data_IF_402989828766
#
_entry.id   IF_402989828766
#
_cell.length_a   1.000
_cell.length_b   1.000
_cell.length_c   1.000
_cell.angle_alpha   90.00
_cell.angle_beta   90.00
_cell.angle_gamma   90.00
#
_symmetry.space_group_name_H-M   'P 1'
#
loop_
_entity.id
_entity.type
_entity.pdbx_description
1 polymer ?
#
# COMPACT_ATOMS: atom_id res chain seq x y z
N UNK A 1 21.07 -38.26 -9.75
CA UNK A 1 20.69 -37.00 -9.00
C UNK A 1 20.00 -37.27 -7.46
N UNK A 2 20.96 -37.02 -6.75
CA UNK A 2 20.34 -36.68 -5.05
C UNK A 2 19.19 -36.06 -4.91
N UNK A 3 18.50 -36.27 -3.96
CA UNK A 3 17.23 -35.87 -3.90
C UNK A 3 17.41 -34.25 -3.34
N UNK A 4 16.59 -33.46 -3.54
CA UNK A 4 16.98 -31.83 -2.80
C UNK A 4 16.33 -32.00 -1.57
N UNK A 5 16.79 -31.46 -0.87
CA UNK A 5 16.25 -31.33 0.63
C UNK A 5 15.00 -30.18 0.36
N UNK A 6 14.01 -30.39 1.07
CA UNK A 6 13.00 -29.82 0.71
C UNK A 6 13.57 -28.35 1.89
N UNK A 7 13.26 -27.02 1.59
CA UNK A 7 13.83 -26.13 2.11
C UNK A 7 12.45 -25.29 2.81
N UNK A 8 12.09 -25.15 3.59
CA UNK A 8 10.54 -24.14 3.91
C UNK A 8 11.54 -22.94 4.07
N UNK A 9 11.00 -21.80 2.64
CA UNK A 9 11.10 -20.36 3.18
C UNK A 9 9.93 -19.83 3.46
N UNK A 10 10.66 -18.22 4.13
CA UNK A 10 9.52 -17.52 4.79
C UNK A 10 8.89 -16.34 3.81
N UNK A 11 7.64 -16.11 4.41
CA UNK A 11 6.60 -15.85 3.52
C UNK A 11 7.82 -14.06 3.07
N UNK A 12 8.03 -13.44 3.97
CA UNK A 12 8.99 -12.27 3.47
C UNK A 12 10.13 -12.35 2.55
N UNK A 13 10.73 -13.60 2.02
CA UNK A 13 11.63 -14.14 1.59
C UNK A 13 10.89 -14.51 0.15
N UNK A 14 9.79 -14.95 -0.15
CA UNK A 14 9.09 -15.30 -1.18
C UNK A 14 8.29 -14.31 -2.06
N UNK A 15 8.13 -13.13 -0.45
CA UNK A 15 7.31 -12.10 -1.78
C UNK A 15 8.50 -11.34 -2.04
N UNK A 16 9.97 -10.69 -1.43
CA UNK A 16 11.41 -10.32 -2.46
C UNK A 16 11.38 -11.03 -3.36
N UNK A 17 11.55 -12.10 -3.37
CA UNK A 17 12.21 -13.07 -4.13
C UNK A 17 11.10 -12.88 -5.69
N UNK A 18 9.60 -12.69 -5.76
CA UNK A 18 8.59 -12.32 -6.05
C UNK A 18 8.72 -10.88 -7.35
N UNK A 19 8.91 -9.99 -6.16
CA UNK A 19 9.53 -8.09 -6.36
C UNK A 19 10.78 -8.44 -7.77
N UNK A 20 11.71 -8.73 -7.11
CA UNK A 20 12.54 -8.97 -7.78
C UNK A 20 12.42 -9.70 -9.43
N UNK A 21 12.15 -10.93 -9.10
CA UNK A 21 11.34 -11.25 -10.33
C UNK A 21 10.14 -10.55 -11.80
N UNK A 22 9.52 -9.53 -10.84
CA UNK A 22 8.63 -9.25 -11.64
C UNK A 22 9.39 -8.01 -12.17
N UNK A 23 10.42 -7.18 -11.93
CA UNK A 23 11.00 -6.28 -12.15
C UNK A 23 12.25 -7.33 -13.49
N UNK A 24 12.77 -8.01 -12.75
CA UNK A 24 14.35 -8.88 -13.63
C UNK A 24 13.85 -9.90 -14.29
N UNK A 25 12.93 -10.37 -14.07
CA UNK A 25 12.55 -11.94 -14.55
C UNK A 25 12.58 -13.06 -13.85
N UNK A 26 12.04 -14.03 -13.87
CA UNK A 26 11.88 -15.51 -13.08
C UNK A 26 13.17 -15.92 -12.76
N UNK A 27 14.33 -15.82 -13.91
CA UNK A 27 15.89 -16.39 -14.30
C UNK A 27 16.66 -15.67 -13.24
N UNK A 28 16.58 -14.12 -13.44
CA UNK A 28 17.34 -13.04 -12.90
C UNK A 28 17.27 -13.17 -11.33
N UNK A 29 16.30 -13.28 -10.71
CA UNK A 29 15.91 -13.78 -9.40
C UNK A 29 16.36 -15.17 -9.26
N UNK A 30 16.22 -16.40 -10.13
CA UNK A 30 16.67 -17.69 -9.42
C UNK A 30 17.94 -17.36 -9.33
N UNK A 31 18.57 -16.66 -10.19
CA UNK A 31 20.43 -16.64 -10.04
C UNK A 31 20.43 -16.01 -8.67
N UNK A 32 20.38 -14.54 -8.86
CA UNK A 32 20.23 -13.41 -7.10
C UNK A 32 20.29 -14.47 -5.38
N UNK A 33 18.99 -15.10 -5.72
CA UNK A 33 18.27 -15.52 -4.61
C UNK A 33 18.76 -17.04 -4.51
N UNK A 34 19.64 -17.75 -5.53
CA UNK A 34 20.03 -19.09 -5.26
C UNK A 34 19.43 -19.68 -5.13
N UNK A 35 17.76 -19.57 -5.84
CA UNK A 35 16.36 -20.55 -5.92
C UNK A 35 16.28 -21.13 -7.34
N UNK A 36 15.34 -22.25 -6.95
CA UNK A 36 14.96 -22.82 -8.54
C UNK A 36 13.62 -22.37 -9.05
N UNK A 37 14.09 -21.96 -10.62
CA UNK A 37 13.17 -20.63 -11.31
C UNK A 37 11.48 -21.59 -11.28
N UNK A 38 11.67 -22.67 -11.15
CA UNK A 38 10.37 -22.77 -11.07
C UNK A 38 9.42 -22.62 -9.52
N UNK A 39 10.29 -22.46 -8.23
CA UNK A 39 9.85 -22.33 -7.32
C UNK A 39 9.40 -20.70 -7.51
N UNK A 40 10.35 -19.97 -7.57
CA UNK A 40 9.75 -18.30 -8.36
C UNK A 40 8.68 -18.05 -8.59
N UNK A 41 8.13 -19.19 -9.93
CA UNK A 41 7.68 -19.22 -10.67
C UNK A 41 6.24 -19.64 -9.89
N UNK A 42 6.41 -20.58 -9.19
CA UNK A 42 5.51 -21.14 -8.27
C UNK A 42 4.90 -20.16 -7.01
N UNK A 43 6.09 -19.75 -6.62
CA UNK A 43 5.70 -18.43 -5.90
C UNK A 43 4.72 -17.12 -6.54
N UNK A 44 5.42 -16.67 -7.41
CA UNK A 44 4.26 -15.79 -8.36
C UNK A 44 2.75 -15.69 -8.91
N UNK A 45 2.56 -17.14 -8.62
CA UNK A 45 1.04 -17.90 -8.63
C UNK A 45 0.17 -17.63 -7.55
N UNK A 46 1.06 -17.83 -6.17
CA UNK A 46 0.53 -17.81 -4.91
C UNK A 46 0.60 -16.59 -4.23
N UNK A 47 1.47 -15.60 -5.17
CA UNK A 47 1.53 -14.05 -4.50
C UNK A 47 0.33 -13.60 -4.08
N UNK A 48 -1.18 -13.49 -4.61
CA UNK A 48 -2.22 -12.96 -4.04
C UNK A 48 -2.62 -13.71 -2.62
N UNK A 49 -2.40 -15.71 -3.12
CA UNK A 49 -2.48 -15.85 -0.95
C UNK A 49 -1.82 -15.44 -0.09
N UNK A 50 -0.19 -15.35 -0.68
CA UNK A 50 0.72 -14.81 0.54
C UNK A 50 -0.05 -13.48 0.88
N UNK A 51 -0.62 -12.66 0.42
CA UNK A 51 -0.91 -11.36 0.59
C UNK A 51 -2.07 -11.54 1.41
N UNK A 52 -3.29 -12.30 1.13
CA UNK A 52 -4.46 -12.35 1.54
C UNK A 52 -3.88 -13.07 2.89
N UNK A 53 -3.02 -14.16 3.08
CA UNK A 53 -3.11 -14.77 4.55
C UNK A 53 -2.35 -13.81 5.23
N UNK A 54 -1.47 -12.42 5.19
CA UNK A 54 -1.01 -11.73 5.33
C UNK A 54 -2.27 -10.75 5.90
N UNK A 55 -2.92 -10.42 5.25
CA UNK A 55 -4.28 -9.24 5.63
C UNK A 55 -4.78 -10.04 6.56
N UNK A 56 -5.38 -11.44 6.61
CA UNK A 56 -6.41 -11.96 7.26
C UNK A 56 -5.76 -12.12 8.90
N UNK A 57 -4.51 -12.47 9.02
CA UNK A 57 -3.42 -12.63 10.25
C UNK A 57 -3.66 -11.40 10.69
N UNK A 58 -3.42 -10.34 9.71
CA UNK A 58 -3.39 -8.93 10.70
C UNK A 58 -5.23 -8.38 11.38
N UNK A 59 -5.71 -8.75 10.32
CA UNK A 59 -7.23 -8.76 10.54
C UNK A 59 -8.16 -9.42 11.53
N UNK A 60 -7.29 -10.80 12.13
CA UNK A 60 -7.88 -11.45 13.10
C UNK A 60 -6.87 -11.07 14.37
N UNK A 61 -6.29 -9.48 14.16
CA UNK A 61 -5.73 -8.90 15.85
C UNK A 61 -6.69 -7.87 15.93
N UNK A 62 -7.07 -7.91 17.09
CA UNK A 62 -8.40 -6.86 17.67
C UNK A 62 -7.96 -5.45 17.63
N UNK A 63 -8.11 -4.73 17.17
CA UNK A 63 -7.75 -3.32 17.22
C UNK A 63 -7.60 -2.60 18.89
N UNK A 64 -8.35 -3.63 19.77
CA UNK A 64 -7.97 -2.95 21.19
C UNK A 64 -6.76 -3.25 21.25
N UNK A 65 -6.01 -4.40 20.78
CA UNK A 65 -4.70 -4.69 21.13
C UNK A 65 -3.62 -4.13 20.24
N UNK A 66 -3.91 -3.74 19.41
CA UNK A 66 -2.95 -2.64 18.94
C UNK A 66 -2.98 -1.64 19.58
N UNK A 67 -4.55 -0.87 19.73
CA UNK A 67 -4.23 0.44 20.33
C UNK A 67 -3.56 0.23 21.73
N UNK A 68 -3.75 -0.87 22.73
CA UNK A 68 -2.64 -0.99 23.59
C UNK A 68 -1.30 -1.30 23.25
N UNK A 69 -0.95 -2.02 22.31
CA UNK A 69 0.36 -2.23 22.13
C UNK A 69 1.01 -0.73 21.52
N UNK A 70 0.44 0.27 20.87
CA UNK A 70 0.62 1.64 20.28
C UNK A 70 0.73 2.81 21.32
N UNK A 71 -0.22 2.81 22.74
CA UNK A 71 -0.22 3.59 24.00
C UNK A 71 0.78 2.71 24.65
N UNK A 72 1.17 1.73 24.52
CA UNK A 72 2.62 0.99 25.56
C UNK A 72 4.09 1.56 25.05
N UNK A 73 3.97 1.40 23.19
CA UNK A 73 5.13 2.27 22.60
C UNK A 73 5.04 3.61 22.78
N UNK A 74 4.02 4.41 23.25
CA UNK A 74 3.65 6.06 22.92
C UNK A 74 3.87 6.88 21.88
N UNK A 75 3.44 5.42 20.96
CA UNK A 75 3.02 6.25 19.72
C UNK A 75 1.54 7.31 19.43
N UNK A 76 0.76 6.59 20.66
CA UNK A 76 -0.58 6.92 20.90
C UNK A 76 -0.60 7.80 22.32
N UNK A 77 -0.73 8.96 22.37
CA UNK A 77 -0.80 9.57 23.58
C UNK A 77 -2.58 9.49 24.43
N UNK A 78 -3.15 10.55 23.37
CA UNK A 78 -4.25 10.39 23.43
C UNK A 78 -5.18 10.17 22.53
N UNK A 79 -6.49 9.37 22.54
CA UNK A 79 -7.30 8.64 21.44
C UNK A 79 -8.14 10.54 21.81
N UNK A 80 -8.79 11.09 20.71
CA UNK A 80 -10.26 12.37 21.05
C UNK A 80 -11.20 11.06 21.59
N UNK A 81 -12.01 11.81 22.82
CA UNK A 81 -12.63 10.95 23.05
C UNK A 81 -13.58 11.62 22.26
N UNK A 82 -14.51 11.48 21.69
CA UNK A 82 -15.20 11.40 20.40
C UNK A 82 -16.94 11.00 21.70
N UNK A 83 -16.62 11.35 22.65
CA UNK A 83 -17.84 11.57 23.12
C UNK A 83 -18.15 14.01 23.00
N UNK A 84 -18.64 13.94 21.71
CA UNK A 84 -19.00 15.09 21.42
C UNK A 84 -20.73 15.09 22.32
N UNK A 85 -20.43 16.12 23.53
CA UNK A 85 -21.10 16.94 23.24
C UNK A 85 -21.95 17.87 22.56
N UNK A 86 -22.41 16.93 22.00
CA UNK A 86 -23.39 17.72 20.62
C UNK A 86 -24.03 18.36 21.04
N UNK A 87 -24.46 19.83 22.22
CA UNK A 87 -25.25 20.55 22.07
C UNK A 87 -26.30 20.29 20.68
N UNK A 88 -27.38 20.23 21.47
CA UNK A 88 -28.39 19.57 20.52
C UNK A 88 -28.90 21.36 19.82
N UNK A 89 -28.55 22.33 20.57
CA UNK A 89 -29.30 23.78 20.07
C UNK A 89 -28.12 24.39 19.19
N UNK A 90 -27.28 23.98 19.24
CA UNK A 90 -26.01 24.68 17.78
C UNK A 90 -26.76 24.33 16.30
N UNK A 91 -27.52 25.67 16.20
CA UNK A 91 -28.38 26.29 14.79
C UNK A 91 -27.23 27.23 14.02
N UNK A 92 -26.26 26.54 13.99
CA UNK A 92 -25.39 26.89 12.66
C UNK A 92 -25.69 26.38 11.35
N UNK A 93 -26.03 26.18 10.69
CA UNK A 93 -26.68 26.72 9.41
C UNK A 93 -25.47 27.08 8.13
N UNK A 94 -24.60 26.74 7.83
CA UNK A 94 -24.31 26.60 6.44
C UNK A 94 -22.79 26.49 6.01
N UNK A 95 -23.21 25.03 5.41
CA UNK A 95 -22.10 24.55 4.75
C UNK A 95 -22.44 23.99 2.95
N UNK A 96 -22.15 25.18 2.47
CA UNK A 96 -22.83 25.83 0.99
C UNK A 96 -21.29 26.41 0.47
N UNK A 97 -21.03 27.06 1.22
CA UNK A 97 -19.46 28.11 0.43
C UNK A 97 -18.16 27.60 0.42
N UNK A 98 -17.97 26.56 0.97
CA UNK A 98 -16.46 25.57 0.94
C UNK A 98 -16.63 25.36 -0.70
N UNK A 99 -17.86 24.37 -0.66
CA UNK A 99 -17.80 23.38 -1.85
C UNK A 99 -17.53 24.53 -3.35
N UNK A 100 -18.00 25.22 -3.42
CA UNK A 100 -18.17 26.27 -4.85
C UNK A 100 -16.68 26.87 -5.06
N UNK A 101 -15.75 26.90 -4.16
CA UNK A 101 -14.06 27.13 -3.97
C UNK A 101 -13.53 26.10 -4.06
N UNK A 102 -14.28 24.80 -3.81
CA UNK A 102 -13.25 23.60 -4.06
C UNK A 102 -13.38 23.47 -5.88
N UNK A 103 -14.94 23.57 -6.75
CA UNK A 103 -14.74 23.31 -7.41
C UNK A 103 -14.15 24.02 -8.61
N UNK A 104 -14.24 25.72 -8.09
CA UNK A 104 -13.80 26.35 -8.87
C UNK A 104 -11.62 25.86 -8.72
N UNK A 105 -11.21 25.34 -7.88
CA UNK A 105 -9.87 24.87 -8.16
C UNK A 105 -9.58 24.34 -8.89
N UNK A 106 -10.77 23.35 -8.96
CA UNK A 106 -10.12 21.94 -9.91
C UNK A 106 -10.41 22.74 -11.12
N UNK A 107 -11.69 23.29 -12.00
CA UNK A 107 -11.84 23.81 -12.79
C UNK A 107 -10.87 25.18 -13.48
N UNK A 108 -9.75 25.59 -12.45
CA UNK A 108 -8.98 26.46 -13.24
C UNK A 108 -7.92 26.16 -13.95
N UNK A 109 -7.64 24.67 -13.52
CA UNK A 109 -6.41 24.31 -14.35
C UNK A 109 -6.60 23.18 -15.67
N UNK A 110 -7.14 23.64 -16.47
CA UNK A 110 -7.25 22.78 -18.02
C UNK A 110 -6.77 23.70 -19.05
N UNK A 111 -5.72 23.63 -19.71
CA UNK A 111 -5.00 23.22 -20.91
C UNK A 111 -5.52 24.63 -21.66
N UNK A 112 -4.27 25.82 -21.82
CA UNK A 112 -3.61 26.19 -23.40
C UNK A 112 -2.48 26.83 -22.92
N UNK A 113 -1.62 25.92 -22.80
CA UNK A 113 -0.42 26.31 -23.53
C UNK A 113 0.04 25.72 -24.49
N UNK A 114 -0.16 25.77 -25.77
CA UNK A 114 0.27 25.31 -27.34
C UNK A 114 1.87 25.28 -27.36
N UNK A 115 1.96 23.79 -27.44
CA UNK A 115 3.40 23.20 -26.90
C UNK A 115 4.22 24.14 -28.68
N UNK A 116 4.55 25.04 -28.47
CA UNK A 116 5.70 26.03 -29.32
C UNK A 116 7.05 24.77 -29.79
N UNK A 117 6.36 23.80 -31.27
CA UNK A 117 7.36 22.96 -31.73
C UNK A 117 8.90 23.61 -31.92
N UNK A 118 9.90 22.46 -31.25
CA UNK A 118 11.61 23.11 -31.62
C UNK A 118 11.44 23.65 -32.85
N UNK A 119 12.01 25.02 -33.37
CA UNK A 119 12.73 24.89 -34.19
C UNK A 119 13.96 24.62 -34.41
N UNK A 120 13.97 23.96 -36.11
CA UNK A 120 15.33 23.52 -36.40
C UNK A 120 15.96 24.47 -37.04
N UNK A 121 17.23 24.91 -36.32
CA UNK A 121 17.79 25.67 -36.93
C UNK A 121 19.08 25.42 -37.86
N UNK A 122 18.96 25.43 -39.61
CA UNK A 122 20.17 25.35 -40.23
C UNK A 122 21.07 25.92 -40.23
#
# INVERSE_FOLDING_TARGET
MAPCKRHAYDAEFKLKAISHAVEHGNRAAAREFNVNESMVRKWRKQQDDLHQWIVNAWADISVSTLVRAFRKAGIVTEMPDNTSDTDPDDDFDEPAMLDAVFAQLFNSDTEEEEFEGFLDEE
#
